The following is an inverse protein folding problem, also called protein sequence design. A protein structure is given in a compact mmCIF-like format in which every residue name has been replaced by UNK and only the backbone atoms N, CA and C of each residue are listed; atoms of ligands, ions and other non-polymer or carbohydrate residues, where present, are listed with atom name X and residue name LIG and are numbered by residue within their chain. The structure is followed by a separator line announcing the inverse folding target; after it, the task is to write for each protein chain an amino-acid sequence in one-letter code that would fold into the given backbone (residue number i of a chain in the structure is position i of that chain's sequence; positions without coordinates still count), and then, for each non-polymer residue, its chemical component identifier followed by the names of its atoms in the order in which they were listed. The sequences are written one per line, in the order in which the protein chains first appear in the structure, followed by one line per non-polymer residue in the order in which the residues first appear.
data_IF_520367543161
#
_entry.id   IF_520367543161
#
_cell.length_a   1.000
_cell.length_b   1.000
_cell.length_c   1.000
_cell.angle_alpha   90.00
_cell.angle_beta   90.00
_cell.angle_gamma   90.00
#
_symmetry.space_group_name_H-M   'P 1'
#
loop_
_entity.id
_entity.type
_entity.pdbx_description
1 polymer ?
#
# COMPACT_ATOMS: atom_id res chain seq x y z
N UNK A 1 -8.33 -0.37 18.44
CA UNK A 1 -8.49 -0.50 16.89
C UNK A 1 -7.63 0.55 16.06
N UNK A 2 -6.99 0.74 15.26
CA UNK A 2 -6.53 1.42 14.55
C UNK A 2 -6.70 1.96 12.76
N UNK A 3 -6.29 2.96 12.26
CA UNK A 3 -5.88 3.01 11.03
C UNK A 3 -4.61 2.53 10.91
N UNK A 4 -4.32 1.55 9.32
CA UNK A 4 -3.07 1.80 8.55
C UNK A 4 -3.33 1.94 7.17
N UNK A 5 -2.14 2.84 6.41
CA UNK A 5 -2.55 3.88 5.19
C UNK A 5 -0.99 2.86 4.56
N UNK A 6 -1.31 2.64 3.72
CA UNK A 6 -0.42 1.36 2.83
C UNK A 6 -0.41 2.39 1.47
N UNK A 7 1.03 2.79 1.13
CA UNK A 7 1.21 3.36 0.03
C UNK A 7 2.18 2.88 -1.17
N UNK A 8 1.34 2.58 -2.43
CA UNK A 8 1.72 1.57 -3.30
C UNK A 8 2.41 2.57 -4.78
N UNK A 9 3.55 2.76 -4.79
CA UNK A 9 4.08 3.12 -5.91
C UNK A 9 3.57 2.80 -7.48
N UNK A 10 3.76 2.96 -7.97
CA UNK A 10 3.39 3.01 -9.38
C UNK A 10 4.40 2.62 -10.58
N UNK A 11 5.63 3.14 -10.01
CA UNK A 11 6.48 3.30 -10.86
C UNK A 11 7.52 1.70 -10.73
N UNK A 12 7.69 1.26 -11.82
CA UNK A 12 9.09 0.03 -11.96
C UNK A 12 10.30 0.75 -11.74
N UNK A 13 11.30 1.10 -11.32
CA UNK A 13 12.39 1.93 -11.43
C UNK A 13 11.87 3.31 -12.27
N UNK A 14 12.60 4.07 -12.59
CA UNK A 14 12.06 5.44 -13.31
C UNK A 14 10.68 5.54 -14.28
N UNK A 15 10.08 4.19 -14.58
CA UNK A 15 9.16 4.59 -15.41
C UNK A 15 7.73 3.98 -15.11
N UNK A 16 6.35 4.41 -15.32
CA UNK A 16 5.35 4.18 -15.07
C UNK A 16 4.96 2.40 -15.29
N UNK A 17 4.92 1.58 -14.49
CA UNK A 17 4.78 0.11 -14.05
C UNK A 17 4.06 -0.70 -13.49
N UNK A 18 3.08 -0.08 -12.89
CA UNK A 18 1.93 -0.83 -12.45
C UNK A 18 0.55 0.27 -12.97
N UNK A 19 -0.19 -0.79 -13.80
CA UNK A 19 -1.60 -0.27 -14.82
C UNK A 19 -2.52 -0.41 -13.30
N UNK A 20 -3.97 0.41 -13.54
CA UNK A 20 -5.01 0.72 -12.69
C UNK A 20 -5.32 -1.08 -12.92
N UNK A 21 -5.41 -2.09 -14.07
CA UNK A 21 -5.90 -3.25 -13.78
C UNK A 21 -4.82 -4.45 -12.78
N UNK A 22 -3.87 -3.93 -13.34
CA UNK A 22 -2.68 -4.81 -12.30
C UNK A 22 -3.35 -4.46 -10.72
N UNK A 23 -2.98 -2.99 -10.19
CA UNK A 23 -3.24 -2.48 -9.10
C UNK A 23 -4.73 -3.36 -8.49
N UNK A 24 -5.16 -3.39 -9.73
CA UNK A 24 -7.22 -3.63 -9.01
C UNK A 24 -6.78 -5.17 -8.37
N UNK A 25 -6.28 -5.82 -9.54
CA UNK A 25 -5.95 -6.92 -9.62
C UNK A 25 -5.57 -7.61 -7.84
N UNK A 26 -4.15 -6.84 -7.90
CA UNK A 26 -3.35 -6.87 -6.63
C UNK A 26 -4.18 -7.20 -5.84
N UNK A 27 -5.34 -5.81 -5.50
CA UNK A 27 -5.87 -5.68 -4.15
C UNK A 27 -7.02 -7.07 -3.85
N UNK A 28 -7.44 -7.53 -5.21
CA UNK A 28 -8.54 -8.45 -5.49
C UNK A 28 -7.72 -9.88 -4.67
N UNK A 29 -6.58 -10.17 -5.22
CA UNK A 29 -5.73 -11.52 -4.85
C UNK A 29 -4.70 -11.54 -3.41
N UNK A 30 -4.49 -10.14 -2.85
CA UNK A 30 -3.77 -10.05 -2.04
C UNK A 30 -3.99 -9.34 -0.80
N UNK A 31 -5.05 -7.89 -0.96
CA UNK A 31 -5.28 -7.20 -0.30
C UNK A 31 -6.99 -7.98 0.54
N UNK A 32 -8.02 -7.88 -0.10
CA UNK A 32 -9.17 -8.30 -0.23
C UNK A 32 -9.27 -9.55 0.71
N UNK A 33 -8.63 -10.56 0.12
CA UNK A 33 -8.59 -11.86 1.28
C UNK A 33 -8.09 -11.95 2.87
N UNK A 34 -7.09 -10.96 3.20
CA UNK A 34 -6.45 -10.28 4.07
C UNK A 34 -7.06 -9.86 4.82
N UNK A 35 -7.61 -8.71 4.66
CA UNK A 35 -8.49 -7.71 5.15
C UNK A 35 -10.09 -7.58 4.77
N UNK A 36 -10.96 -8.85 5.12
CA UNK A 36 -12.15 -9.30 4.93
C UNK A 36 -13.56 -8.00 5.50
N UNK A 37 -12.53 -7.48 6.06
CA UNK A 37 -13.54 -5.96 6.99
C UNK A 37 -13.96 -5.07 5.77
N UNK A 38 -13.08 -5.05 4.92
CA UNK A 38 -13.14 -3.98 3.73
C UNK A 38 -11.88 -2.99 3.73
N UNK A 39 -11.55 -2.36 2.82
CA UNK A 39 -10.79 -1.41 2.58
C UNK A 39 -11.09 0.04 1.49
N UNK A 40 -10.01 0.97 1.67
CA UNK A 40 -10.69 2.23 0.48
C UNK A 40 -9.66 2.30 -0.03
N UNK A 41 -9.30 2.31 -1.55
CA UNK A 41 -8.07 2.50 -2.25
C UNK A 41 -8.58 3.91 -2.92
N UNK A 42 -7.22 4.95 -2.66
CA UNK A 42 -8.00 6.42 -2.68
C UNK A 42 -6.07 6.46 -4.24
N UNK A 43 -6.51 7.56 -4.85
CA UNK A 43 -5.52 8.37 -5.89
C UNK A 43 -4.73 8.51 -4.93
N UNK A 44 -3.36 9.04 -5.48
CA UNK A 44 -1.94 9.53 -4.70
C UNK A 44 -1.07 9.67 -5.93
N UNK A 45 -0.18 10.99 -5.21
CA UNK A 45 0.54 11.25 -6.10
C UNK A 45 1.68 11.29 -5.07
N UNK A 46 2.86 10.59 -5.38
CA UNK A 46 4.40 10.53 -4.46
C UNK A 46 5.16 11.55 -4.68
N UNK A 47 5.78 11.99 -4.01
CA UNK A 47 7.14 12.64 -4.07
C UNK A 47 8.38 12.31 -3.45
N UNK A 48 9.53 11.80 -3.85
CA UNK A 48 10.37 12.00 -2.85
C UNK A 48 11.79 12.31 -3.94
N UNK A 49 13.26 12.29 -3.12
CA UNK A 49 14.36 12.02 -3.40
C UNK A 49 14.90 10.98 -3.49
N UNK A 50 14.93 10.52 -5.06
CA UNK A 50 15.88 9.33 -5.25
C UNK A 50 17.28 9.67 -5.12
N UNK A 51 17.66 8.57 -5.63
CA UNK A 51 19.92 8.51 -5.93
C UNK A 51 20.19 9.87 -6.38
N UNK A 52 21.31 10.35 -6.23
CA UNK A 52 22.02 11.30 -7.26
C UNK A 52 20.64 12.60 -6.50
N UNK A 53 20.16 12.85 -5.59
CA UNK A 53 19.09 13.85 -5.13
C UNK A 53 18.29 14.29 -6.35
N UNK A 54 17.75 13.50 -7.38
CA UNK A 54 17.11 13.61 -8.13
C UNK A 54 15.00 13.89 -7.49
N UNK A 55 14.51 14.60 -7.63
CA UNK A 55 13.14 14.99 -7.82
C UNK A 55 12.60 13.93 -8.49
N UNK A 56 11.68 12.57 -7.75
CA UNK A 56 11.20 11.72 -8.15
C UNK A 56 9.73 11.98 -8.31
N UNK A 57 8.70 12.02 -9.11
CA UNK A 57 7.61 12.00 -9.26
C UNK A 57 6.76 10.83 -9.76
N UNK A 58 5.91 9.64 -9.04
CA UNK A 58 5.10 9.14 -9.42
C UNK A 58 3.52 8.91 -9.36
N UNK A 59 2.68 8.47 -9.91
CA UNK A 59 1.59 8.01 -9.53
C UNK A 59 1.60 7.07 -8.06
N UNK A 60 0.68 7.05 -7.31
CA UNK A 60 0.28 6.15 -6.25
C UNK A 60 -1.14 5.68 -5.79
N UNK A 61 -1.46 4.62 -5.70
CA UNK A 61 -2.06 3.79 -4.74
C UNK A 61 -2.31 3.84 -3.27
N UNK A 62 -3.38 4.75 -2.65
CA UNK A 62 -3.23 4.44 -1.11
C UNK A 62 -4.24 3.91 -0.52
N UNK A 63 -4.01 2.85 0.31
CA UNK A 63 -5.09 1.65 0.82
C UNK A 63 -5.27 1.98 2.46
N UNK A 64 -6.61 2.24 2.85
CA UNK A 64 -6.97 2.71 4.15
C UNK A 64 -7.71 1.59 4.52
N UNK A 65 -6.80 0.86 5.88
CA UNK A 65 -7.79 0.29 6.65
C UNK A 65 -8.35 0.57 7.86
N UNK A 66 -9.03 -0.13 8.48
CA UNK A 66 -9.59 -0.15 9.81
C UNK A 66 -9.29 -1.61 10.56
N UNK A 67 -8.48 -1.73 11.39
CA UNK A 67 -8.23 -2.88 11.99
C UNK A 67 -7.63 -3.14 13.23
N UNK A 68 -7.93 -4.05 14.04
CA UNK A 68 -7.52 -4.27 15.31
C UNK A 68 -6.48 -4.01 15.83
N UNK A 69 -5.85 -3.95 16.92
CA UNK A 69 -4.68 -3.60 17.25
C UNK A 69 -4.16 -5.49 17.56
N UNK A 70 -2.67 -5.88 17.08
CA UNK A 70 -2.12 -6.72 18.22
C UNK A 70 -1.14 -7.26 16.61
N UNK A 71 -0.80 -8.48 17.15
CA UNK A 71 0.48 -9.25 15.94
C UNK A 71 -0.18 -10.11 14.66
N UNK A 72 -0.98 -10.32 14.64
CA UNK A 72 -1.88 -10.98 13.51
C UNK A 72 -2.03 -9.84 12.55
N UNK A 73 -2.59 -8.39 12.41
CA UNK A 73 -2.79 -7.65 11.58
C UNK A 73 -1.41 -6.65 11.39
N UNK A 74 -0.48 -6.77 12.27
CA UNK A 74 1.12 -6.71 11.70
C UNK A 74 1.91 -7.44 10.83
N UNK A 75 1.05 -8.82 10.88
CA UNK A 75 1.65 -9.61 10.11
C UNK A 75 0.75 -9.96 8.66
N UNK A 76 -0.23 -9.47 8.25
CA UNK A 76 -1.13 -9.03 7.09
C UNK A 76 -0.59 -8.59 6.52
N UNK A 77 -0.52 -6.95 7.40
CA UNK A 77 0.25 -5.88 6.41
C UNK A 77 1.62 -5.77 5.96
N UNK A 78 2.20 -7.01 6.97
CA UNK A 78 3.69 -7.07 6.23
C UNK A 78 3.90 -7.81 4.88
N UNK A 79 2.95 -8.88 5.74
CA UNK A 79 2.65 -9.71 4.36
C UNK A 79 2.55 -8.97 2.58
N UNK A 80 1.17 -8.39 2.56
CA UNK A 80 0.73 -7.68 1.57
C UNK A 80 1.54 -7.16 1.21
N UNK A 81 2.69 -5.76 2.13
CA UNK A 81 3.60 -5.63 1.56
C UNK A 81 4.86 -6.54 0.59
N UNK A 82 5.03 -7.30 1.10
CA UNK A 82 5.98 -8.02 1.22
C UNK A 82 5.52 -8.66 -0.56
N UNK A 83 4.37 -8.77 -0.81
CA UNK A 83 3.32 -9.62 -1.74
C UNK A 83 3.52 -8.51 -3.20
N UNK A 84 3.63 -7.37 -2.55
CA UNK A 84 3.40 -6.43 -3.58
C UNK A 84 5.33 -5.87 -4.03
N UNK A 85 5.67 -5.77 -3.34
CA UNK A 85 7.31 -5.81 -3.56
C UNK A 85 7.57 -6.91 -4.43
N UNK A 86 7.43 -8.27 -4.07
CA UNK A 86 7.88 -9.48 -5.11
C UNK A 86 6.92 -9.11 -6.38
N UNK A 87 5.72 -8.73 -6.76
CA UNK A 87 5.12 -8.68 -7.56
C UNK A 87 5.17 -7.84 -8.27
N UNK A 88 5.68 -6.92 -8.08
CA UNK A 88 6.05 -5.14 -8.96
C UNK A 88 7.59 -4.89 -8.97
N UNK A 89 8.45 -5.76 -8.27
CA UNK A 89 9.70 -5.65 -8.13
C UNK A 89 9.94 -3.88 -7.62
N UNK A 90 9.04 -3.37 -6.41
CA UNK A 90 9.19 -2.78 -5.74
C UNK A 90 10.40 -3.00 -4.57
N UNK A 91 10.56 -1.25 -4.01
CA UNK A 91 11.85 -1.34 -3.22
C UNK A 91 11.30 -1.00 -1.96
N UNK A 92 9.91 -0.58 -1.74
CA UNK A 92 9.04 -0.34 -0.53
C UNK A 92 7.91 -0.29 -0.64
N UNK A 93 7.08 0.47 0.43
CA UNK A 93 5.57 0.39 0.35
C UNK A 93 5.89 0.83 1.82
N UNK A 94 5.25 1.96 1.55
CA UNK A 94 4.88 2.35 3.14
C UNK A 94 4.03 2.21 3.74
N UNK A 95 3.95 1.87 4.99
CA UNK A 95 2.75 1.80 6.08
C UNK A 95 2.97 2.72 6.94
N UNK A 96 1.56 3.75 7.35
CA UNK A 96 1.78 4.76 8.71
C UNK A 96 0.44 3.84 9.04
N UNK A 97 0.66 3.61 10.79
CA UNK A 97 -0.38 3.15 11.27
C UNK A 97 -0.71 4.31 12.07
N UNK A 98 -2.21 4.32 12.69
CA UNK A 98 -2.60 5.36 13.98
C UNK A 98 -3.46 4.83 14.88
N UNK A 99 -3.24 4.99 16.35
CA UNK A 99 -4.70 4.51 17.19
C UNK A 99 -5.76 5.24 16.53
N UNK A 100 -6.91 4.59 16.93
CA UNK A 100 -8.12 5.22 15.79
C UNK A 100 -9.27 5.24 16.87
N UNK A 101 -10.38 5.80 17.15
CA UNK A 101 -11.55 5.43 17.48
C UNK A 101 -12.74 5.59 16.55
N UNK A 102 -13.24 4.01 15.84
CA UNK A 102 -13.84 3.60 15.42
C UNK A 102 -15.28 3.20 15.69
N UNK A 103 -16.55 3.19 14.87
CA UNK A 103 -17.46 2.69 15.29
C UNK A 103 -18.33 2.50 13.43
N UNK A 104 -19.19 2.18 13.37
CA UNK A 104 -19.79 1.61 11.87
C UNK A 104 -21.44 2.00 12.06
#
# INVERSE_FOLDING_TARGET
MRTAQLFFGQNIGGKPGVSEADFRKFVDEELTPRFPSGLTVLEGGGQWKGDENKLIREASKVVVLVLPNGIEANLKLNAARKAYKARFNQESVLLVTQPACVDF
#
